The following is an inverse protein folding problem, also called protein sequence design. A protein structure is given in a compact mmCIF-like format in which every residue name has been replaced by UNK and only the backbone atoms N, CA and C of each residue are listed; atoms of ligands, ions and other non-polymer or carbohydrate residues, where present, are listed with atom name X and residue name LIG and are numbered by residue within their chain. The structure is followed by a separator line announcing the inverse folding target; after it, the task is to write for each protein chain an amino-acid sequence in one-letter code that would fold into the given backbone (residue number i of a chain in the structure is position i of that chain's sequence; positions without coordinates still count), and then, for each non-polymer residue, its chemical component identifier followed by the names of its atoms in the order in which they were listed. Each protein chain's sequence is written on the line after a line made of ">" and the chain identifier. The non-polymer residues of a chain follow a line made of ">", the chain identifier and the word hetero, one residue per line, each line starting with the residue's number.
data_IF_706505977966
#
_entry.id   IF_706505977966
#
_cell.length_a   1.000
_cell.length_b   1.000
_cell.length_c   1.000
_cell.angle_alpha   90.00
_cell.angle_beta   90.00
_cell.angle_gamma   90.00
#
_symmetry.space_group_name_H-M   'P 1'
#
loop_
_entity.id
_entity.type
_entity.pdbx_description
1 polymer ?
#
# COMPACT_ATOMS: atom_id res chain seq x y z
N UNK A 1 3.90 -4.71 -11.25
CA UNK A 1 5.14 -4.20 -10.24
C UNK A 1 5.22 -2.82 -11.10
N UNK A 2 5.67 -1.52 -10.74
CA UNK A 2 6.21 -0.23 -11.07
C UNK A 2 7.51 -1.03 -11.94
N UNK A 3 7.67 -0.51 -12.87
CA UNK A 3 8.47 -0.65 -14.23
C UNK A 3 7.97 -1.74 -15.06
N UNK A 4 6.73 -2.26 -15.09
CA UNK A 4 6.24 -3.00 -16.26
C UNK A 4 5.76 -2.96 -17.26
N UNK A 5 5.07 -2.08 -17.18
CA UNK A 5 4.23 -1.19 -18.31
C UNK A 5 5.47 -0.53 -19.69
N UNK A 6 5.90 -0.79 -20.36
CA UNK A 6 6.84 -0.06 -21.42
C UNK A 6 6.51 1.49 -21.57
N UNK A 7 5.63 1.79 -21.61
CA UNK A 7 4.53 2.79 -21.71
C UNK A 7 4.52 3.82 -20.77
N UNK A 8 4.47 3.23 -19.70
CA UNK A 8 4.40 3.83 -18.53
C UNK A 8 5.26 3.40 -17.06
N UNK A 9 6.72 3.15 -17.38
CA UNK A 9 7.00 2.60 -16.30
C UNK A 9 6.97 3.17 -15.00
N UNK A 10 6.83 4.27 -14.52
CA UNK A 10 6.73 5.11 -13.12
C UNK A 10 5.19 4.01 -12.69
N UNK A 11 4.34 3.16 -13.49
CA UNK A 11 2.99 3.17 -13.09
C UNK A 11 2.99 1.73 -12.32
N UNK A 12 2.44 1.70 -11.26
CA UNK A 12 2.28 1.04 -10.82
C UNK A 12 2.88 1.13 -9.21
N UNK A 13 2.87 -0.32 -8.06
CA UNK A 13 3.87 -0.48 -6.80
C UNK A 13 5.16 -1.12 -6.91
N UNK A 14 5.59 -0.05 -5.63
CA UNK A 14 7.03 -0.54 -5.79
C UNK A 14 7.41 -1.26 -4.54
N UNK A 15 7.14 -2.61 -4.36
CA UNK A 15 7.30 -3.71 -3.09
C UNK A 15 8.82 -3.36 -2.19
N UNK A 16 9.59 -3.26 -3.48
CA UNK A 16 11.16 -3.58 -2.87
C UNK A 16 11.18 -2.09 -2.12
N UNK A 17 10.81 -0.97 -2.98
CA UNK A 17 11.14 0.39 -1.99
C UNK A 17 10.05 0.29 -0.67
N UNK A 18 8.96 -0.34 -0.88
CA UNK A 18 7.81 0.21 0.30
C UNK A 18 8.36 -1.17 1.39
N UNK A 19 8.73 -2.36 1.23
CA UNK A 19 9.07 -2.94 2.39
C UNK A 19 9.89 -2.06 3.09
N UNK A 20 10.86 -1.45 2.46
CA UNK A 20 12.41 -0.37 3.09
C UNK A 20 11.54 0.44 4.29
N UNK A 21 10.67 1.38 4.05
CA UNK A 21 9.97 2.65 3.72
C UNK A 21 9.02 2.01 5.01
N UNK A 22 8.30 1.13 5.32
CA UNK A 22 7.93 0.43 6.26
C UNK A 22 7.91 0.54 7.24
N UNK A 23 9.27 -0.71 7.66
CA UNK A 23 10.41 -0.68 8.67
C UNK A 23 10.19 0.61 9.22
N UNK A 24 10.68 1.73 8.94
CA UNK A 24 10.91 3.18 9.33
C UNK A 24 10.00 4.68 9.68
N UNK A 25 8.81 3.86 9.50
CA UNK A 25 7.72 4.81 9.12
C UNK A 25 6.68 4.49 9.75
N UNK A 26 5.96 5.42 10.60
CA UNK A 26 4.59 5.43 11.14
C UNK A 26 3.50 4.51 10.16
N UNK A 27 2.56 4.64 11.03
CA UNK A 27 1.21 3.93 10.51
C UNK A 27 0.39 4.75 9.67
N UNK A 28 0.52 5.81 10.60
CA UNK A 28 -0.15 7.69 9.64
C UNK A 28 0.66 7.37 7.83
N UNK A 29 2.10 7.48 8.41
CA UNK A 29 2.78 7.35 7.14
C UNK A 29 2.42 6.56 6.07
N UNK A 30 2.70 5.57 6.32
CA UNK A 30 1.62 4.37 5.57
C UNK A 30 0.57 4.41 5.17
N UNK A 31 -0.27 4.49 5.51
CA UNK A 31 -1.58 5.07 5.46
C UNK A 31 -1.70 6.47 4.46
N UNK A 32 -0.49 7.04 4.60
CA UNK A 32 -0.79 8.34 3.47
C UNK A 32 -0.28 8.02 2.23
N UNK A 33 1.11 7.31 1.98
CA UNK A 33 1.72 6.67 0.94
C UNK A 33 0.56 5.89 0.26
N UNK A 34 -0.11 4.96 0.73
CA UNK A 34 -1.22 4.42 -0.01
C UNK A 34 -2.18 4.99 -0.24
N UNK A 35 -2.91 5.97 0.24
CA UNK A 35 -3.48 7.15 -0.06
C UNK A 35 -3.26 7.86 -1.35
N UNK A 36 -1.98 7.77 -1.60
CA UNK A 36 -1.53 8.67 -2.83
C UNK A 36 -1.42 7.58 -3.79
N UNK A 37 -0.53 6.43 -3.57
CA UNK A 37 -0.85 5.55 -4.90
C UNK A 37 -2.29 4.87 -5.28
N UNK A 38 -3.34 4.94 -4.15
CA UNK A 38 -4.35 4.70 -4.57
C UNK A 38 -5.07 5.56 -5.74
N UNK A 39 -5.37 7.14 -5.44
CA UNK A 39 -5.24 8.46 -5.79
C UNK A 39 -4.49 8.20 -7.39
N UNK A 40 -3.02 7.96 -7.32
CA UNK A 40 -2.45 7.80 -8.45
C UNK A 40 -2.90 6.90 -9.62
N UNK A 41 -3.50 5.75 -9.09
CA UNK A 41 -3.69 4.36 -10.42
C UNK A 41 -5.31 4.51 -10.15
N UNK A 42 -6.03 5.32 -9.63
CA UNK A 42 -7.23 5.11 -9.77
C UNK A 42 -8.43 4.44 -9.17
N UNK A 43 -7.58 3.34 -7.88
CA UNK A 43 -8.37 2.47 -7.31
C UNK A 43 -9.37 2.59 -6.36
N UNK A 44 -10.86 2.63 -6.69
CA UNK A 44 -11.87 2.90 -5.77
C UNK A 44 -11.65 2.12 -4.86
N UNK A 45 -10.87 2.81 -3.58
CA UNK A 45 -10.95 1.97 -2.36
C UNK A 45 -11.52 3.09 -1.33
N UNK A 46 -12.23 2.86 -1.04
CA UNK A 46 -12.95 3.42 0.12
C UNK A 46 -13.07 3.79 1.74
N UNK A 47 -11.57 3.51 2.40
CA UNK A 47 -10.91 3.08 3.28
C UNK A 47 -9.90 1.97 3.09
N UNK A 48 -8.61 2.83 4.11
CA UNK A 48 -7.46 1.78 4.32
C UNK A 48 -6.86 2.11 5.84
N UNK A 49 -7.18 0.90 6.32
CA UNK A 49 -6.47 0.66 7.69
C UNK A 49 -5.49 -0.05 7.61
N UNK A 50 -3.91 0.25 8.89
CA UNK A 50 -2.65 -0.18 8.94
C UNK A 50 -2.63 -0.15 10.09
N UNK A 51 -2.55 -1.25 10.62
CA UNK A 51 -2.29 -1.64 12.15
C UNK A 51 -0.61 -2.85 11.78
N UNK A 52 -0.31 -2.58 13.36
CA UNK A 52 0.75 -3.27 13.92
C UNK A 52 0.61 -4.62 14.87
N UNK A 53 0.84 -5.38 14.67
CA UNK A 53 0.94 -6.83 15.38
C UNK A 53 1.76 -7.53 14.96
N UNK A 54 2.69 -8.05 16.30
CA UNK A 54 3.73 -9.03 16.30
C UNK A 54 5.06 -8.69 14.88
N UNK A 55 4.99 -7.79 14.76
CA UNK A 55 6.40 -7.71 13.92
C UNK A 55 5.52 -8.00 13.04
N UNK A 56 4.11 -7.86 12.53
CA UNK A 56 3.46 -7.71 11.20
C UNK A 56 3.10 -6.28 10.88
N UNK A 57 2.92 -5.64 9.90
CA UNK A 57 2.22 -4.91 9.31
C UNK A 57 1.26 -5.15 8.88
N UNK A 58 -0.03 -4.68 9.12
CA UNK A 58 -1.18 -5.42 7.84
C UNK A 58 -2.09 -4.13 7.67
N UNK A 59 -2.27 -4.24 6.11
CA UNK A 59 -3.09 -2.92 5.36
C UNK A 59 -4.31 -3.48 5.07
N UNK A 60 -5.45 -3.19 5.42
CA UNK A 60 -6.58 -3.03 5.32
C UNK A 60 -6.88 -2.62 3.79
N UNK A 61 -7.49 -2.60 2.64
CA UNK A 61 -8.44 -1.91 1.65
C UNK A 61 -9.68 -2.01 1.76
N UNK A 62 -10.46 -1.47 2.20
CA UNK A 62 -11.89 -1.58 2.05
C UNK A 62 -12.30 -1.04 0.49
N UNK A 63 -13.00 -1.73 -0.04
CA UNK A 63 -13.91 -1.28 -1.43
C UNK A 63 -15.46 -1.60 -1.11
N UNK A 64 -16.53 -1.12 -1.89
CA UNK A 64 -17.62 -0.82 -1.47
C UNK A 64 -18.04 -2.49 -1.21
N UNK A 65 -17.81 -3.22 -1.46
CA UNK A 65 -18.11 -4.87 -1.07
C UNK A 65 -17.50 -5.98 -0.97
N UNK A 66 -15.91 -5.28 -0.68
CA UNK A 66 -14.81 -6.44 -0.20
C UNK A 66 -13.83 -5.22 0.22
N UNK A 67 -12.99 -6.65 0.84
CA UNK A 67 -11.69 -6.33 1.44
C UNK A 67 -10.55 -6.97 0.92
N UNK A 68 -9.39 -6.56 0.97
CA UNK A 68 -7.93 -7.13 0.65
C UNK A 68 -7.12 -6.51 1.33
N UNK A 69 -6.51 -7.41 2.22
CA UNK A 69 -5.73 -7.62 3.28
C UNK A 69 -4.18 -7.62 2.47
N UNK A 70 -3.55 -7.32 3.05
CA UNK A 70 -1.55 -6.79 2.86
C UNK A 70 -1.15 -6.87 3.76
N UNK A 71 -0.26 -8.02 4.16
CA UNK A 71 0.62 -8.76 5.43
C UNK A 71 1.74 -8.48 4.61
N UNK A 72 3.15 -7.76 5.44
CA UNK A 72 3.93 -7.45 5.38
C UNK A 72 4.70 -7.88 7.00
N UNK A 73 6.23 -9.01 6.96
CA UNK A 73 6.83 -8.43 7.57
C UNK A 73 7.94 -7.55 7.81
N UNK A 74 7.64 -6.64 8.83
CA UNK A 74 8.68 -5.53 9.10
C UNK A 74 9.72 -5.90 10.41
#
# INVERSE_FOLDING_TARGET
>A
PKGSLKNAPNWGFDYNFFTRFAKTSSLTQIKTYFSSIIQDLKIDVVNIETITKNNTLNIIFEFANDTLDMEIRI
#
